data_IF_125544648919
#
_entry.id   IF_125544648919
#
_cell.length_a   1.000
_cell.length_b   1.000
_cell.length_c   1.000
_cell.angle_alpha   90.00
_cell.angle_beta   90.00
_cell.angle_gamma   90.00
#
_symmetry.space_group_name_H-M   'P 1'
#
loop_
_entity.id
_entity.type
_entity.pdbx_description
1 polymer ?
#
# COMPACT_ATOMS: atom_id res chain seq x y z
N UNK A 1 10.86 -40.46 60.27
CA UNK A 1 10.73 -41.37 58.35
C UNK A 1 9.59 -40.62 57.38
N UNK A 2 10.30 -40.42 55.96
CA UNK A 2 9.74 -40.08 55.18
C UNK A 2 8.70 -38.41 54.70
N UNK A 3 9.13 -37.67 54.30
CA UNK A 3 8.85 -36.67 53.86
C UNK A 3 8.08 -37.05 52.29
N UNK A 4 7.55 -36.38 52.03
CA UNK A 4 6.98 -36.15 50.22
C UNK A 4 6.13 -34.52 50.23
N UNK A 5 7.57 -33.85 49.41
CA UNK A 5 7.15 -33.21 48.13
C UNK A 5 7.11 -33.41 46.90
N UNK A 6 5.79 -32.77 46.41
CA UNK A 6 5.86 -32.77 45.26
C UNK A 6 5.06 -31.40 44.53
N UNK A 7 5.28 -30.23 44.23
CA UNK A 7 5.89 -29.56 43.17
C UNK A 7 4.66 -29.16 42.29
N UNK A 8 4.30 -27.87 42.72
CA UNK A 8 3.70 -27.22 41.63
C UNK A 8 3.99 -27.12 40.39
N UNK A 9 3.79 -27.41 38.97
CA UNK A 9 4.46 -27.07 37.60
C UNK A 9 4.03 -25.55 37.37
N UNK A 10 5.15 -24.54 37.53
CA UNK A 10 4.82 -23.53 37.09
C UNK A 10 5.05 -23.12 35.71
N UNK A 11 3.89 -23.25 34.72
CA UNK A 11 4.19 -22.72 33.30
C UNK A 11 4.80 -21.45 33.43
N UNK A 12 6.07 -21.66 33.13
CA UNK A 12 6.49 -20.63 32.40
C UNK A 12 6.47 -20.63 31.20
N UNK A 13 5.04 -20.09 30.92
CA UNK A 13 5.23 -18.94 29.69
C UNK A 13 6.49 -18.10 29.27
N UNK A 14 6.93 -18.91 27.59
CA UNK A 14 8.01 -18.20 27.77
C UNK A 14 7.60 -16.32 26.92
N UNK A 15 8.31 -15.59 27.81
CA UNK A 15 7.96 -14.07 27.64
C UNK A 15 8.79 -13.59 25.98
N UNK A 16 7.75 -14.33 24.82
CA UNK A 16 8.40 -13.34 23.62
C UNK A 16 7.67 -12.22 23.65
N UNK A 17 8.25 -11.02 23.96
CA UNK A 17 7.98 -9.75 23.57
C UNK A 17 9.08 -9.19 22.75
N UNK A 18 8.63 -9.80 21.55
CA UNK A 18 9.55 -9.31 20.52
C UNK A 18 8.84 -7.88 20.41
N UNK A 19 9.68 -6.86 20.76
CA UNK A 19 9.23 -5.46 20.53
C UNK A 19 9.09 -5.37 18.96
N UNK A 20 8.15 -4.82 18.62
CA UNK A 20 7.97 -4.07 17.21
C UNK A 20 8.65 -3.13 16.75
N UNK A 21 9.75 -3.45 15.94
CA UNK A 21 10.44 -2.63 15.46
C UNK A 21 9.26 -1.25 14.85
N UNK A 22 9.55 -0.22 16.15
CA UNK A 22 8.43 0.83 16.05
C UNK A 22 9.87 1.55 15.52
N UNK A 23 10.06 2.11 14.21
CA UNK A 23 10.61 3.30 13.77
C UNK A 23 9.98 4.65 14.33
N UNK A 24 11.02 5.45 14.89
CA UNK A 24 10.40 6.32 15.85
C UNK A 24 11.04 7.59 14.54
N UNK A 25 10.10 8.35 14.17
CA UNK A 25 10.46 9.72 13.20
C UNK A 25 9.96 10.54 14.14
N UNK A 26 10.76 11.70 13.98
CA UNK A 26 10.68 13.19 14.48
C UNK A 26 8.99 13.19 14.02
N UNK A 27 8.40 13.08 15.06
CA UNK A 27 6.56 13.58 15.08
C UNK A 27 5.33 12.76 14.48
N UNK A 28 6.13 11.12 14.38
CA UNK A 28 5.17 10.19 13.96
C UNK A 28 5.47 9.22 14.59
N UNK A 29 5.50 7.78 14.29
CA UNK A 29 5.46 6.11 14.44
C UNK A 29 4.90 5.48 13.06
N UNK A 30 5.30 4.56 12.57
CA UNK A 30 4.59 3.88 11.50
C UNK A 30 4.82 2.44 12.44
N UNK A 31 3.27 2.00 12.05
CA UNK A 31 2.98 0.93 12.54
C UNK A 31 2.17 -0.10 11.67
N UNK A 32 1.82 -1.61 12.13
CA UNK A 32 0.94 -2.15 11.42
C UNK A 32 -0.61 -1.76 11.86
N UNK A 33 -1.28 -2.57 10.57
CA UNK A 33 -2.73 -1.73 10.22
C UNK A 33 -3.74 -2.21 11.41
N UNK A 34 -3.27 -3.25 12.44
CA UNK A 34 -3.50 -3.96 13.52
C UNK A 34 -3.36 -2.50 14.87
N UNK A 35 -2.53 -1.92 14.65
CA UNK A 35 -2.45 -1.00 16.13
C UNK A 35 -3.09 0.12 15.74
N UNK A 36 -4.57 0.37 15.07
CA UNK A 36 -5.39 0.86 15.18
C UNK A 36 -6.80 0.40 14.63
N UNK A 37 -7.75 1.12 15.14
CA UNK A 37 -9.49 0.09 15.18
C UNK A 37 -9.45 0.84 13.85
N UNK A 38 -10.16 -0.50 13.11
CA UNK A 38 -9.89 -0.59 11.30
C UNK A 38 -11.17 0.73 10.59
N UNK A 39 -12.30 0.85 11.61
CA UNK A 39 -13.01 2.05 11.28
C UNK A 39 -12.25 3.56 11.51
N UNK A 40 -11.44 3.40 12.36
CA UNK A 40 -10.48 4.98 12.48
C UNK A 40 -9.84 5.17 11.04
N UNK A 41 -8.94 3.65 10.89
CA UNK A 41 -8.04 3.79 9.54
C UNK A 41 -9.53 3.97 8.05
N UNK A 42 -10.19 3.40 8.22
CA UNK A 42 -11.36 3.66 7.32
C UNK A 42 -11.66 5.10 6.93
N UNK A 43 -12.33 5.44 7.99
CA UNK A 43 -12.37 7.12 8.20
C UNK A 43 -11.92 8.12 7.99
N UNK A 44 -10.50 7.93 7.77
CA UNK A 44 -9.32 8.23 8.01
C UNK A 44 -9.07 8.63 6.42
N UNK A 45 -8.99 7.28 5.65
CA UNK A 45 -8.54 6.78 4.23
C UNK A 45 -9.41 7.75 3.23
N UNK A 46 -10.66 7.30 3.61
CA UNK A 46 -11.98 8.28 2.54
C UNK A 46 -12.16 9.38 2.79
N UNK A 47 -12.09 10.11 4.24
CA UNK A 47 -12.06 11.39 3.94
C UNK A 47 -10.51 12.25 3.24
N UNK A 48 -9.50 11.57 3.45
CA UNK A 48 -8.06 11.85 2.49
C UNK A 48 -8.25 11.99 1.06
N UNK A 49 -9.03 10.67 0.66
CA UNK A 49 -8.80 10.37 -0.90
C UNK A 49 -9.78 11.44 -1.46
N UNK A 50 -11.03 11.88 -0.87
CA UNK A 50 -11.93 12.73 -1.03
C UNK A 50 -11.16 13.84 -1.16
N UNK A 51 -10.96 14.54 -0.18
CA UNK A 51 -9.98 15.50 -0.24
C UNK A 51 -8.86 16.17 -1.25
N UNK A 52 -7.86 14.96 -1.53
CA UNK A 52 -6.93 15.11 -2.27
C UNK A 52 -6.61 14.27 -3.13
N UNK A 53 -6.99 13.15 -3.21
CA UNK A 53 -7.00 12.12 -4.50
C UNK A 53 -7.73 12.00 -5.85
N UNK A 54 -6.72 12.90 -6.77
CA UNK A 54 -7.56 12.91 -7.69
C UNK A 54 -8.52 11.55 -8.60
N UNK A 55 -7.51 10.63 -8.44
CA UNK A 55 -8.13 9.15 -8.83
C UNK A 55 -9.99 9.04 -7.97
N UNK A 56 -9.89 9.66 -7.47
CA UNK A 56 -10.95 9.42 -6.42
C UNK A 56 -12.19 10.28 -6.59
N UNK A 57 -11.90 11.87 -5.97
CA UNK A 57 -12.48 13.27 -5.78
C UNK A 57 -13.07 13.62 -7.26
N UNK A 58 -11.86 13.32 -8.58
CA UNK A 58 -12.35 14.24 -9.76
C UNK A 58 -13.03 12.83 -10.67
N UNK A 59 -13.08 11.61 -10.17
CA UNK A 59 -13.94 10.60 -10.57
C UNK A 59 -15.40 10.54 -10.01
N UNK A 60 -15.54 11.16 -9.04
CA UNK A 60 -17.19 11.75 -8.56
C UNK A 60 -17.37 10.14 -8.12
N UNK A 61 -16.75 9.46 -7.09
CA UNK A 61 -17.03 8.04 -6.62
C UNK A 61 -17.83 8.49 -5.24
N UNK A 62 -19.32 7.95 -4.91
CA UNK A 62 -19.91 8.97 -3.86
C UNK A 62 -19.15 7.96 -2.28
N UNK A 63 -18.96 8.78 -1.36
CA UNK A 63 -18.59 8.38 -0.20
C UNK A 63 -18.75 7.14 0.28
N UNK A 64 -20.45 6.83 0.86
CA UNK A 64 -20.91 5.43 0.80
C UNK A 64 -20.42 4.72 0.35
N UNK A 65 -20.51 4.78 -0.94
CA UNK A 65 -19.77 3.53 -1.62
C UNK A 65 -18.09 3.40 -1.82
N UNK A 66 -17.33 4.53 -1.74
CA UNK A 66 -15.49 4.42 -1.45
C UNK A 66 -15.64 3.58 -0.16
N UNK A 67 -16.24 3.99 0.88
CA UNK A 67 -16.07 4.01 2.08
C UNK A 67 -16.49 3.11 2.75
N UNK A 68 -17.41 1.76 1.58
CA UNK A 68 -17.19 0.59 1.68
C UNK A 68 -16.51 -0.26 1.04
N UNK A 69 -15.88 0.09 0.12
CA UNK A 69 -15.35 -0.76 -0.58
C UNK A 69 -13.98 -0.70 0.19
N UNK A 70 -13.36 0.39 0.73
CA UNK A 70 -11.74 0.68 1.57
C UNK A 70 -12.09 -0.40 2.73
N UNK A 71 -13.39 -0.26 3.28
CA UNK A 71 -13.57 -1.26 4.79
C UNK A 71 -13.46 -2.89 4.29
N UNK A 72 -13.59 -2.97 2.97
CA UNK A 72 -13.70 -4.32 2.66
C UNK A 72 -12.87 -4.42 2.22
N UNK A 73 -11.84 -4.07 1.46
CA UNK A 73 -10.59 -3.92 1.28
C UNK A 73 -9.16 -4.18 1.82
N UNK A 74 -9.55 -3.41 3.40
CA UNK A 74 -8.46 -3.57 4.33
C UNK A 74 -8.91 -4.69 5.30
N UNK A 75 -9.87 -5.42 5.12
CA UNK A 75 -9.86 -6.69 5.42
C UNK A 75 -8.92 -8.03 4.93
N UNK A 76 -8.95 -7.37 2.89
CA UNK A 76 -7.85 -8.35 1.92
C UNK A 76 -6.61 -7.57 2.17
N UNK A 77 -6.12 -6.51 3.12
CA UNK A 77 -5.01 -6.15 2.99
C UNK A 77 -3.44 -7.07 3.31
N UNK A 78 -2.15 -6.84 2.84
CA UNK A 78 -1.47 -7.39 3.32
C UNK A 78 -0.87 -7.04 4.38
N UNK A 79 -1.04 -7.85 6.32
CA UNK A 79 -0.71 -7.45 6.95
C UNK A 79 0.72 -6.86 6.78
N UNK A 80 1.87 -7.47 6.79
CA UNK A 80 2.82 -7.19 6.60
C UNK A 80 3.55 -6.26 5.28
N UNK A 81 2.81 -5.38 4.24
CA UNK A 81 3.30 -4.73 3.93
C UNK A 81 2.46 -3.41 3.95
N UNK A 82 1.19 -3.72 4.55
CA UNK A 82 0.43 -2.46 4.72
C UNK A 82 0.82 -1.77 6.04
N UNK A 83 0.75 -0.59 6.01
CA UNK A 83 1.15 0.28 7.20
C UNK A 83 0.37 1.45 7.61
N UNK A 84 0.14 1.78 8.64
CA UNK A 84 -0.39 3.19 9.11
C UNK A 84 0.65 4.19 9.92
N UNK A 85 0.56 5.05 9.83
CA UNK A 85 1.08 6.03 10.65
C UNK A 85 0.52 6.79 11.63
N UNK A 86 1.14 7.10 12.93
CA UNK A 86 0.80 7.40 13.99
C UNK A 86 1.14 8.94 14.86
N UNK A 87 0.78 9.83 14.80
CA UNK A 87 1.76 11.38 15.31
C UNK A 87 1.88 10.70 17.12
N UNK A 88 3.25 10.99 16.89
CA UNK A 88 3.95 10.99 18.27
C UNK A 88 3.67 11.75 19.48
N UNK A 89 2.98 12.51 19.07
CA UNK A 89 2.65 13.40 20.35
C UNK A 89 1.82 13.72 21.47
N UNK A 90 0.97 12.80 20.76
CA UNK A 90 -0.56 13.25 22.24
C UNK A 90 -1.36 10.93 22.30
N UNK A 91 -1.86 11.16 23.60
CA UNK A 91 -2.45 10.71 24.39
C UNK A 91 -3.68 9.52 23.30
N UNK A 92 -4.00 10.32 22.35
CA UNK A 92 -4.50 9.84 21.17
C UNK A 92 -3.75 9.93 20.00
N UNK A 93 -3.21 8.63 19.83
CA UNK A 93 -2.10 8.59 18.62
C UNK A 93 -3.02 8.79 17.36
N UNK A 94 -2.76 10.19 16.68
CA UNK A 94 -3.92 10.23 15.89
C UNK A 94 -3.33 10.08 14.47
N UNK A 95 -4.29 9.13 13.84
CA UNK A 95 -3.68 9.06 12.27
C UNK A 95 -3.51 10.18 11.21
N UNK A 96 -2.04 9.79 10.79
CA UNK A 96 -1.35 10.90 9.92
C UNK A 96 -1.10 10.29 8.31
N UNK A 97 -1.22 8.97 8.27
CA UNK A 97 -0.97 8.22 7.05
C UNK A 97 -1.46 7.13 7.46
N UNK A 98 -2.00 6.01 6.08
CA UNK A 98 -2.07 5.10 5.78
C UNK A 98 -1.73 4.29 4.18
N UNK A 99 -1.25 3.49 4.17
CA UNK A 99 -0.59 2.63 2.84
C UNK A 99 -1.14 1.15 2.92
N UNK A 100 -2.46 0.76 2.24
CA UNK A 100 -3.05 0.05 1.96
C UNK A 100 -2.11 -0.89 0.62
N UNK A 101 -1.38 -2.07 0.95
CA UNK A 101 -0.99 -2.78 -0.02
C UNK A 101 -1.60 -3.95 -0.29
N UNK A 102 -2.01 -4.45 -1.49
CA UNK A 102 -2.51 -6.09 -2.06
C UNK A 102 -1.94 -6.08 -2.71
N UNK A 103 -1.96 -8.02 -2.97
CA UNK A 103 -1.94 -8.60 -4.16
C UNK A 103 -3.00 -8.52 -5.55
N UNK A 104 -1.84 -7.75 -6.49
CA UNK A 104 -3.05 -7.62 -7.59
C UNK A 104 -3.63 -8.70 -8.29
N UNK A 105 -3.52 -10.36 -8.04
CA UNK A 105 -4.73 -11.24 -8.00
C UNK A 105 -5.79 -11.12 -7.11
N UNK A 106 -5.56 -10.16 -5.81
CA UNK A 106 -6.86 -10.06 -5.55
C UNK A 106 -7.69 -9.09 -5.45
N UNK A 107 -7.67 -7.97 -6.84
CA UNK A 107 -7.77 -6.88 -7.34
C UNK A 107 -9.26 -7.09 -7.80
N UNK A 108 -9.38 -8.26 -8.23
CA UNK A 108 -10.53 -8.82 -9.35
C UNK A 108 -11.85 -9.25 -8.07
N UNK A 109 -11.68 -9.57 -7.18
CA UNK A 109 -12.54 -9.68 -6.04
C UNK A 109 -12.67 -8.86 -5.00
N UNK A 110 -12.28 -7.92 -5.18
CA UNK A 110 -12.93 -6.45 -4.16
C UNK A 110 -14.17 -6.38 -4.56
N UNK A 111 -14.76 -6.15 -3.51
CA UNK A 111 -16.46 -5.43 -3.55
C UNK A 111 -16.14 -4.24 -4.61
N UNK A 112 -16.55 -3.57 -5.35
CA UNK A 112 -16.46 -2.67 -6.27
C UNK A 112 -17.75 -2.17 -7.02
N UNK A 113 -18.31 -1.22 -6.24
CA UNK A 113 -19.90 -0.85 -6.96
C UNK A 113 -19.39 0.27 -8.05
N UNK A 114 -20.19 0.09 -8.89
CA UNK A 114 -20.64 1.04 -9.78
C UNK A 114 -18.84 1.87 -10.64
N UNK A 115 -18.27 2.99 -10.50
CA UNK A 115 -17.18 3.32 -11.00
C UNK A 115 -15.83 2.94 -10.83
N UNK A 116 -16.42 2.41 -9.41
CA UNK A 116 -15.28 1.21 -8.36
C UNK A 116 -14.41 0.56 -9.51
N UNK A 117 -15.71 -0.39 -9.90
CA UNK A 117 -15.18 -1.62 -10.93
C UNK A 117 -14.47 -1.08 -11.98
N UNK A 118 -15.12 -0.37 -12.92
CA UNK A 118 -14.01 0.58 -14.31
C UNK A 118 -13.02 0.82 -13.63
N UNK A 119 -12.50 1.69 -12.46
CA UNK A 119 -11.17 1.67 -11.66
C UNK A 119 -10.31 0.51 -11.89
N UNK A 120 -11.36 -0.62 -11.16
CA UNK A 120 -10.41 -1.42 -11.20
C UNK A 120 -9.99 -2.37 -12.14
N UNK A 121 -10.97 -2.42 -13.33
CA UNK A 121 -10.66 -3.40 -14.39
C UNK A 121 -9.31 -2.44 -15.16
N UNK A 122 -9.36 -0.94 -15.19
CA UNK A 122 -8.37 -0.12 -15.46
C UNK A 122 -6.84 -0.30 -15.37
N UNK A 123 -6.52 -0.35 -13.78
CA UNK A 123 -6.06 -0.61 -13.18
C UNK A 123 -5.20 -2.02 -13.28
N UNK A 124 -6.18 -3.24 -13.14
CA UNK A 124 -5.42 -4.31 -13.61
C UNK A 124 -4.87 -4.52 -14.87
N UNK A 125 -5.76 -3.82 -16.17
CA UNK A 125 -5.13 -3.87 -17.46
C UNK A 125 -3.76 -3.79 -17.32
N UNK A 126 -3.39 -2.60 -16.31
CA UNK A 126 -2.50 -1.42 -16.63
C UNK A 126 -1.41 -2.43 -15.91
N UNK A 127 -1.66 -2.97 -14.80
CA UNK A 127 -0.64 -3.63 -14.16
C UNK A 127 -0.55 -5.17 -14.89
N UNK A 128 -0.78 -5.64 -15.48
CA UNK A 128 -0.82 -6.59 -16.11
C UNK A 128 0.23 -6.61 -17.41
N UNK A 129 0.40 -5.34 -18.11
CA UNK A 129 0.55 -4.65 -19.00
C UNK A 129 2.06 -4.03 -18.93
N UNK A 130 2.01 -3.63 -17.31
CA UNK A 130 3.77 -3.17 -16.47
C UNK A 130 4.22 -4.24 -16.19
N UNK A 131 3.86 -5.89 -16.23
CA UNK A 131 5.07 -6.60 -16.25
C UNK A 131 5.88 -7.12 -16.98
N UNK A 132 7.02 -6.96 -16.47
CA UNK A 132 8.17 -7.58 -17.47
C UNK A 132 7.82 -8.59 -18.48
N UNK A 133 8.03 -8.60 -19.78
CA UNK A 133 7.62 -9.66 -20.52
C UNK A 133 8.61 -11.14 -20.54
N UNK A 134 9.89 -10.69 -19.52
CA UNK A 134 11.03 -11.74 -19.32
C UNK A 134 10.13 -13.19 -18.60
N UNK A 135 11.16 -14.07 -19.12
CA UNK A 135 10.18 -15.62 -18.48
C UNK A 135 9.57 -15.31 -16.88
N UNK A 136 8.33 -15.56 -16.88
CA UNK A 136 7.54 -15.59 -15.93
C UNK A 136 8.11 -16.64 -14.32
N UNK A 137 8.57 -16.23 -13.99
CA UNK A 137 9.06 -17.03 -12.70
C UNK A 137 8.28 -17.40 -11.78
N UNK A 138 7.48 -18.81 -11.63
CA UNK A 138 6.31 -19.32 -11.38
C UNK A 138 6.22 -18.52 -9.41
N UNK A 139 7.19 -18.38 -8.84
CA UNK A 139 6.80 -17.76 -7.44
C UNK A 139 6.69 -16.70 -7.57
N UNK A 140 7.05 -15.96 -8.56
CA UNK A 140 6.57 -14.35 -8.28
C UNK A 140 5.25 -13.55 -8.09
N UNK A 141 5.10 -13.00 -7.02
CA UNK A 141 3.97 -11.69 -6.61
C UNK A 141 3.89 -10.79 -7.16
N UNK A 142 2.73 -10.23 -7.84
CA UNK A 142 2.81 -8.36 -7.54
C UNK A 142 1.92 -8.59 -6.43
N UNK A 143 2.27 -6.87 -6.16
CA UNK A 143 1.76 -6.28 -4.84
C UNK A 143 1.35 -4.81 -5.76
N UNK A 144 0.37 -4.14 -5.09
CA UNK A 144 0.36 -2.65 -5.21
C UNK A 144 -0.29 -1.61 -4.15
N UNK A 145 0.34 -0.59 -3.99
CA UNK A 145 -0.47 0.16 -3.12
C UNK A 145 -1.53 0.68 -3.64
N UNK A 146 -2.43 0.48 -3.57
CA UNK A 146 -3.65 0.66 -4.84
C UNK A 146 -3.67 1.88 -4.20
N UNK A 147 -3.79 2.04 -2.68
CA UNK A 147 -4.16 3.21 -2.10
C UNK A 147 -3.43 3.58 -1.11
N UNK A 148 -2.83 5.20 -0.70
CA UNK A 148 -2.15 5.49 -0.27
C UNK A 148 -2.57 6.69 0.05
N UNK A 149 -2.89 7.43 1.50
CA UNK A 149 -3.13 8.91 1.82
C UNK A 149 -1.82 9.27 2.86
N UNK A 150 -1.57 10.77 2.74
CA UNK A 150 -0.60 11.06 4.08
C UNK A 150 -1.22 12.60 3.89
N UNK A 151 -0.69 12.67 5.55
CA UNK A 151 -1.52 14.47 5.44
C UNK A 151 0.01 15.08 5.00
N UNK A 152 0.90 14.88 5.21
CA UNK A 152 2.18 15.45 4.31
C UNK A 152 3.07 15.11 3.11
N UNK A 153 3.59 15.28 2.45
CA UNK A 153 4.76 14.09 1.84
C UNK A 153 5.38 13.57 2.43
N UNK A 154 6.30 13.94 3.45
CA UNK A 154 7.26 13.72 4.02
C UNK A 154 6.74 12.20 4.14
N UNK A 155 5.38 12.21 5.16
CA UNK A 155 5.08 11.42 5.50
C UNK A 155 4.73 9.60 4.58
N UNK A 156 4.22 10.71 3.35
CA UNK A 156 4.05 9.59 1.89
C UNK A 156 5.19 8.71 1.74
N UNK A 157 6.72 9.44 1.84
CA UNK A 157 7.71 9.26 1.52
C UNK A 157 7.94 8.01 2.33
N UNK A 158 7.74 8.33 3.73
CA UNK A 158 8.21 7.40 4.49
C UNK A 158 7.83 5.98 4.41
N UNK A 159 5.91 6.06 4.08
CA UNK A 159 5.31 5.17 4.24
C UNK A 159 5.68 4.18 2.50
N UNK A 160 6.42 4.73 1.88
CA UNK A 160 7.12 4.19 0.71
C UNK A 160 8.11 3.35 0.93
N UNK A 161 8.78 4.30 1.65
CA UNK A 161 10.43 3.78 2.15
C UNK A 161 10.10 2.54 3.23
N UNK A 162 8.98 2.80 3.73
CA UNK A 162 8.80 1.17 4.73
C UNK A 162 8.48 -0.05 4.07
N UNK A 163 7.28 0.59 3.15
CA UNK A 163 6.72 -0.49 2.52
C UNK A 163 7.71 -1.28 1.11
N UNK A 164 8.82 -0.05 1.17
CA UNK A 164 9.96 -0.99 0.03
C UNK A 164 10.65 -1.77 1.16
N UNK A 165 11.07 -1.82 2.02
CA UNK A 165 11.82 -2.69 2.89
C UNK A 165 11.36 -3.99 2.86
N UNK A 166 9.55 -3.66 3.46
CA UNK A 166 9.05 -4.90 4.19
C UNK A 166 8.70 -5.53 2.71
N UNK A 167 8.08 -5.30 1.69
CA UNK A 167 9.04 -6.05 0.15
C UNK A 167 9.96 -6.21 0.18
N UNK A 168 10.61 -6.26 0.22
CA UNK A 168 12.22 -6.36 -0.25
C UNK A 168 12.21 -7.68 0.48
N UNK A 169 12.25 -7.62 2.09
CA UNK A 169 12.17 -8.82 2.94
C UNK A 169 11.42 -9.77 2.51
N UNK A 170 10.08 -9.88 2.50
CA UNK A 170 9.31 -10.46 2.56
C UNK A 170 8.62 -11.56 1.27
N UNK A 171 9.06 -10.77 0.01
CA UNK A 171 8.49 -11.81 -0.83
C UNK A 171 9.52 -12.19 -1.43
N UNK A 172 8.97 -13.12 -3.07
CA UNK A 172 10.16 -13.69 -3.47
C UNK A 172 10.91 -13.23 -4.66
N UNK A 173 12.13 -13.60 -4.98
CA UNK A 173 13.08 -12.98 -6.16
C UNK A 173 11.86 -12.97 -7.26
N UNK A 174 11.94 -11.71 -8.08
CA UNK A 174 11.75 -11.08 -8.86
C UNK A 174 9.67 -10.99 -9.41
N UNK A 175 9.60 -10.52 -8.16
CA UNK A 175 8.26 -10.46 -7.16
C UNK A 175 8.06 -8.50 -7.59
N UNK A 176 6.90 -8.51 -7.91
CA UNK A 176 6.89 -6.91 -8.18
C UNK A 176 5.77 -5.96 -6.51
N UNK A 177 6.25 -4.55 -6.69
CA UNK A 177 5.73 -3.75 -6.51
C UNK A 177 5.21 -2.23 -6.95
N UNK A 178 4.05 -2.27 -7.94
CA UNK A 178 3.54 -0.94 -8.22
C UNK A 178 3.02 -0.06 -7.50
N UNK A 179 2.90 1.16 -7.67
CA UNK A 179 2.57 2.79 -7.11
C UNK A 179 2.69 3.63 -8.08
N UNK A 180 1.32 3.94 -7.76
CA UNK A 180 0.92 5.57 -8.70
C UNK A 180 1.60 6.61 -7.95
N UNK A 181 2.15 7.27 -8.60
CA UNK A 181 2.81 8.49 -7.65
C UNK A 181 2.61 10.02 -9.02
N UNK A 182 2.53 11.29 -7.99
CA UNK A 182 3.10 12.24 -8.70
C UNK A 182 4.02 12.55 -9.16
N UNK A 183 4.54 12.97 -10.38
CA UNK A 183 5.62 12.61 -11.17
C UNK A 183 6.39 14.43 -10.87
N UNK A 184 5.64 15.62 -10.57
CA UNK A 184 6.59 16.08 -10.52
C UNK A 184 7.17 16.41 -8.73
N UNK A 185 6.36 15.63 -8.18
CA UNK A 185 6.98 15.54 -6.78
C UNK A 185 7.58 14.61 -6.33
N UNK A 186 7.48 13.54 -6.92
CA UNK A 186 7.99 12.01 -6.06
C UNK A 186 9.05 11.27 -7.05
N UNK A 187 9.46 11.74 -8.76
CA UNK A 187 10.23 11.23 -9.54
C UNK A 187 11.58 10.46 -9.14
N UNK A 188 12.54 12.11 -8.29
CA UNK A 188 13.43 11.57 -7.57
C UNK A 188 13.59 11.03 -6.50
N UNK A 189 12.84 10.73 -5.76
CA UNK A 189 12.38 10.19 -4.66
C UNK A 189 12.17 8.45 -5.01
N UNK A 190 11.31 8.36 -6.25
CA UNK A 190 11.21 6.70 -6.11
C UNK A 190 12.16 6.26 -7.39
N UNK A 191 13.34 6.52 -7.69
CA UNK A 191 14.41 6.53 -8.29
C UNK A 191 15.55 5.83 -7.46
N UNK A 192 15.85 7.26 -6.02
CA UNK A 192 16.61 6.81 -4.98
C UNK A 192 16.03 5.35 -4.64
N UNK A 193 14.79 5.27 -4.40
CA UNK A 193 14.28 3.71 -4.43
C UNK A 193 14.62 2.76 -4.90
N UNK A 194 15.46 2.88 -6.06
CA UNK A 194 15.29 1.97 -7.17
C UNK A 194 13.92 1.40 -8.06
N UNK A 195 13.12 2.34 -7.97
CA UNK A 195 11.93 1.87 -8.98
C UNK A 195 11.85 2.87 -10.15
N UNK A 196 11.68 1.80 -11.14
CA UNK A 196 11.36 1.98 -12.56
C UNK A 196 10.24 2.79 -12.80
N UNK A 197 10.18 4.49 -13.11
CA UNK A 197 9.13 4.89 -13.99
C UNK A 197 8.53 3.99 -15.36
N UNK A 198 7.33 3.35 -15.33
CA UNK A 198 6.81 2.74 -16.50
C UNK A 198 6.04 3.83 -17.24
N UNK A 199 4.92 4.42 -16.98
CA UNK A 199 4.30 5.65 -18.28
C UNK A 199 3.59 6.03 -17.15
N UNK A 200 2.99 7.48 -17.71
CA UNK A 200 2.65 8.46 -17.40
C UNK A 200 1.05 8.48 -18.06
N UNK A 201 -0.06 9.04 -17.49
CA UNK A 201 -1.12 9.42 -18.17
C UNK A 201 -1.34 10.57 -19.21
N UNK A 202 -1.94 11.06 -20.34
CA UNK A 202 -2.20 11.70 -20.75
C UNK A 202 -1.05 12.02 -22.04
N UNK A 203 0.01 10.61 -22.00
CA UNK A 203 1.36 10.81 -23.23
C UNK A 203 0.10 9.93 -24.23
N UNK A 204 0.12 10.91 -25.38
CA UNK A 204 -0.72 10.19 -26.85
C UNK A 204 0.14 9.41 -27.81
N UNK A 205 1.05 8.36 -27.08
CA UNK A 205 1.55 7.15 -27.49
C UNK A 205 0.18 6.32 -27.60
N UNK A 206 0.30 5.67 -29.15
CA UNK A 206 -0.75 4.75 -29.30
C UNK A 206 -1.42 3.63 -28.90
N UNK A 207 -1.30 3.33 -27.64
CA UNK A 207 -1.89 2.39 -26.63
C UNK A 207 -0.71 2.29 -25.43
N UNK A 208 -1.20 3.22 -24.68
CA UNK A 208 -1.11 3.68 -23.34
C UNK A 208 -2.53 2.69 -22.14
N UNK A 209 -2.30 1.29 -21.93
CA UNK A 209 -3.43 1.61 -21.25
C UNK A 209 -3.63 1.52 -19.66
N UNK A 210 -2.49 2.82 -19.28
CA UNK A 210 -2.29 3.45 -18.19
C UNK A 210 -2.72 4.58 -17.92
N UNK A 211 -3.37 4.90 -18.57
CA UNK A 211 -3.68 6.53 -19.60
C UNK A 211 -4.84 7.21 -18.09
N UNK A 212 -4.93 7.64 -17.13
CA UNK A 212 -5.82 8.06 -16.50
C UNK A 212 -7.09 8.64 -17.35
N UNK A 213 -6.66 9.46 -18.55
CA UNK A 213 -7.92 10.25 -19.34
C UNK A 213 -8.83 8.87 -19.86
N UNK A 214 -8.44 8.03 -19.71
CA UNK A 214 -9.45 6.87 -20.25
C UNK A 214 -10.52 6.61 -19.24
N UNK A 215 -10.32 6.60 -17.51
CA UNK A 215 -11.26 7.04 -16.62
C UNK A 215 -12.54 8.28 -16.39
N UNK A 216 -11.67 9.17 -17.05
CA UNK A 216 -11.96 10.69 -17.14
C UNK A 216 -11.28 11.92 -16.51
N UNK A 217 -10.13 11.30 -16.28
CA UNK A 217 -9.24 12.90 -15.31
C UNK A 217 -8.90 13.42 -16.33
N UNK A 218 -8.81 14.81 -16.03
CA UNK A 218 -8.24 15.60 -17.07
C UNK A 218 -7.06 15.27 -17.72
N UNK A 219 -6.57 15.63 -18.87
CA UNK A 219 -5.27 15.44 -19.67
C UNK A 219 -3.75 15.96 -18.64
N UNK A 220 -4.23 17.59 -18.13
CA UNK A 220 -3.23 17.77 -17.37
C UNK A 220 -2.83 17.14 -16.09
N UNK A 221 -3.79 16.57 -15.21
CA UNK A 221 -3.57 16.15 -14.04
C UNK A 221 -3.35 14.73 -14.04
N UNK A 222 -3.82 13.71 -15.39
CA UNK A 222 -3.45 12.49 -15.68
C UNK A 222 -2.10 12.55 -16.21
N UNK A 223 -1.10 13.35 -16.85
CA UNK A 223 0.13 13.34 -17.17
C UNK A 223 0.79 13.66 -15.88
N UNK A 224 0.25 14.34 -14.30
CA UNK A 224 1.29 13.35 -13.08
C UNK A 224 1.22 12.22 -12.94
N UNK A 225 0.41 11.84 -12.84
CA UNK A 225 -0.16 10.27 -12.53
C UNK A 225 0.91 9.70 -13.05
N UNK A 226 2.21 9.16 -12.68
CA UNK A 226 2.79 8.29 -12.99
C UNK A 226 2.87 6.27 -12.58
N UNK A 227 2.47 5.46 -12.90
CA UNK A 227 3.05 4.26 -12.73
C UNK A 227 4.49 4.05 -12.33
N UNK A 228 5.33 3.60 -11.70
CA UNK A 228 6.29 2.84 -10.82
C UNK A 228 5.77 1.79 -10.70
N UNK A 229 7.17 0.58 -10.77
CA UNK A 229 7.31 -0.76 -10.37
C UNK A 229 9.05 -0.81 -9.66
N UNK A 230 8.89 -1.07 -8.51
CA UNK A 230 9.74 -1.84 -7.82
C UNK A 230 9.89 -3.57 -7.90
N UNK A 231 11.48 -3.98 -8.64
CA UNK A 231 11.65 -5.45 -8.48
C UNK A 231 12.17 -6.09 -7.61
N UNK A 232 11.53 -6.81 -7.00
CA UNK A 232 12.57 -7.82 -5.77
C UNK A 232 13.57 -8.60 -6.56
N UNK A 233 15.05 -7.97 -6.58
CA UNK A 233 15.92 -9.09 -7.42
C UNK A 233 17.15 -9.65 -6.73
N UNK A 234 16.83 -9.72 -5.20
CA UNK A 234 17.22 -10.38 -4.27
C UNK A 234 17.08 -11.58 -3.87
N UNK A 235 17.84 -12.77 -4.67
CA UNK A 235 17.93 -13.77 -4.54
C UNK A 235 17.75 -14.50 -3.22
N UNK A 236 16.90 -15.00 -2.53
CA UNK A 236 16.41 -15.72 -1.52
C UNK A 236 17.70 -17.19 -1.52
N UNK A 237 18.58 -16.72 -1.27
CA UNK A 237 19.49 -17.90 -0.74
C UNK A 237 19.27 -18.12 0.72
N UNK A 238 18.19 -19.74 0.89
CA UNK A 238 18.44 -20.14 2.00
C UNK A 238 19.30 -20.70 2.07
#
# INVERSE_FOLDING_TARGET
>A
MSSSKSNTVGLLYPNVSKSEDTEIYKGYVIKTITSAPLYRIVSYFTNRTEESEAKVHDLQIPYSMYYTHIYLAWKSADQLLSSITLQSDNSESKLNGANLVLSTSKLGDMYAPGMITSVLDFVTKCYEWAKPNNRRIPSSSAYVSTLRVASKDEINRALIKYTVEQFLRATNYGSYHFVWETNTKMKEFMKELNYEQITCGGNHSFYNPCDWTLMGLKPEIAKEQCLYRLINNKSNSY
#
